data_IF_784975136145
#
_entry.id   IF_784975136145
#
_cell.length_a   1.000
_cell.length_b   1.000
_cell.length_c   1.000
_cell.angle_alpha   90.00
_cell.angle_beta   90.00
_cell.angle_gamma   90.00
#
_symmetry.space_group_name_H-M   'P 1'
#
loop_
_entity.id
_entity.type
_entity.pdbx_description
1 polymer ?
#
# COMPACT_ATOMS: atom_id res chain seq x y z
N UNK A 1 0.27 98.54 -42.99
CA UNK A 1 1.41 97.69 -41.93
C UNK A 1 0.83 96.70 -41.32
N UNK A 2 1.43 95.49 -41.82
CA UNK A 2 1.92 94.74 -41.46
C UNK A 2 1.63 93.96 -40.11
N UNK A 3 1.27 92.49 -39.99
CA UNK A 3 1.99 91.57 -40.06
C UNK A 3 1.05 89.82 -40.27
N UNK A 4 1.38 89.01 -41.46
CA UNK A 4 0.96 87.28 -40.95
C UNK A 4 1.73 86.79 -39.45
N UNK A 5 0.91 86.03 -38.90
CA UNK A 5 2.18 84.98 -38.01
C UNK A 5 1.43 83.80 -38.58
N UNK A 6 2.79 82.93 -39.27
CA UNK A 6 3.31 81.78 -40.08
C UNK A 6 2.68 80.84 -39.47
N UNK A 7 2.42 80.03 -40.82
CA UNK A 7 1.84 78.71 -40.67
C UNK A 7 2.87 77.81 -39.46
N UNK A 8 2.68 77.19 -38.64
CA UNK A 8 3.42 76.09 -38.29
C UNK A 8 2.21 74.74 -37.88
N UNK A 9 2.22 74.09 -38.95
CA UNK A 9 1.66 72.68 -38.86
C UNK A 9 2.49 71.70 -38.43
N UNK A 10 2.82 70.77 -37.50
CA UNK A 10 3.42 69.77 -36.74
C UNK A 10 2.29 68.55 -37.25
N UNK A 11 1.83 68.42 -38.41
CA UNK A 11 0.40 67.64 -38.75
C UNK A 11 1.31 65.82 -38.68
N UNK A 12 2.55 65.96 -39.58
CA UNK A 12 2.60 65.15 -40.63
C UNK A 12 3.98 64.04 -39.95
N UNK A 13 4.09 64.70 -38.41
CA UNK A 13 5.17 64.20 -37.63
C UNK A 13 4.89 63.07 -36.62
N UNK A 14 3.14 63.69 -35.98
CA UNK A 14 2.19 62.98 -35.34
C UNK A 14 1.59 61.73 -35.91
N UNK A 15 1.36 61.62 -37.37
CA UNK A 15 0.85 60.74 -38.48
C UNK A 15 1.92 59.38 -37.91
N UNK A 16 3.32 59.77 -38.13
CA UNK A 16 4.24 58.73 -38.42
C UNK A 16 4.83 58.32 -36.84
N UNK A 17 4.27 58.85 -35.83
CA UNK A 17 4.59 58.52 -34.49
C UNK A 17 3.33 57.39 -34.30
N UNK A 18 2.00 57.88 -34.70
CA UNK A 18 1.05 56.64 -34.23
C UNK A 18 0.91 55.68 -35.29
N UNK A 19 1.32 55.65 -36.40
CA UNK A 19 1.61 54.10 -37.22
C UNK A 19 2.52 53.88 -36.70
N UNK A 20 3.56 53.70 -36.37
CA UNK A 20 4.73 52.75 -35.51
C UNK A 20 4.62 52.58 -33.76
N UNK A 21 3.47 53.48 -33.41
CA UNK A 21 3.03 52.85 -32.36
C UNK A 21 1.95 52.18 -32.03
N UNK A 22 1.25 51.78 -33.17
CA UNK A 22 0.01 50.84 -33.85
C UNK A 22 1.28 49.87 -34.19
N UNK A 23 1.89 49.92 -35.02
CA UNK A 23 2.39 48.74 -35.20
C UNK A 23 3.37 47.96 -33.96
N UNK A 24 3.81 48.86 -33.19
CA UNK A 24 4.24 48.57 -31.95
C UNK A 24 3.91 47.53 -31.06
N UNK A 25 2.53 48.23 -30.82
CA UNK A 25 1.46 47.51 -30.07
C UNK A 25 0.49 46.39 -30.71
N UNK A 26 0.56 46.28 -31.60
CA UNK A 26 0.47 44.88 -32.28
C UNK A 26 1.28 43.76 -32.14
N UNK A 27 2.72 44.27 -32.50
CA UNK A 27 3.84 43.08 -32.18
C UNK A 27 3.88 42.62 -30.66
N UNK A 28 4.06 43.76 -29.58
CA UNK A 28 3.85 43.40 -28.45
C UNK A 28 2.59 42.58 -27.96
N UNK A 29 1.61 42.79 -28.69
CA UNK A 29 0.08 41.89 -28.54
C UNK A 29 0.08 40.68 -28.84
N UNK A 30 0.74 40.64 -30.50
CA UNK A 30 0.95 39.12 -30.65
C UNK A 30 1.92 38.44 -29.70
N UNK A 31 3.19 38.67 -29.74
CA UNK A 31 4.17 38.43 -28.83
C UNK A 31 3.34 38.02 -27.20
N UNK A 32 2.88 38.61 -27.01
CA UNK A 32 2.30 38.63 -25.46
C UNK A 32 1.28 36.94 -25.34
N UNK A 33 0.71 37.18 -26.25
CA UNK A 33 -0.73 36.18 -26.70
C UNK A 33 0.30 34.97 -26.83
N UNK A 34 1.27 35.42 -27.73
CA UNK A 34 2.28 33.77 -27.83
C UNK A 34 2.34 33.43 -26.78
N UNK A 35 3.59 34.08 -25.79
CA UNK A 35 3.87 33.51 -24.64
C UNK A 35 2.72 33.24 -23.33
N UNK A 36 2.02 33.68 -23.47
CA UNK A 36 0.39 33.70 -23.17
C UNK A 36 0.51 32.04 -22.93
N UNK A 37 0.31 31.46 -24.72
CA UNK A 37 -0.38 30.23 -24.53
C UNK A 37 1.14 29.08 -24.58
N UNK A 38 2.00 29.83 -24.79
CA UNK A 38 3.51 28.82 -24.41
C UNK A 38 3.55 28.46 -22.70
N UNK A 39 3.30 29.69 -21.81
CA UNK A 39 2.88 29.19 -20.45
C UNK A 39 1.79 28.61 -20.04
N UNK A 40 1.04 28.68 -20.58
CA UNK A 40 -0.59 28.10 -20.48
C UNK A 40 -0.14 26.25 -21.06
N UNK A 41 0.94 26.16 -21.59
CA UNK A 41 0.96 24.78 -22.14
C UNK A 41 2.39 24.21 -21.16
N UNK A 42 3.25 25.47 -20.76
CA UNK A 42 3.91 24.56 -19.29
C UNK A 42 3.34 24.26 -18.79
N UNK A 43 2.11 25.15 -17.94
CA UNK A 43 1.71 24.73 -16.81
C UNK A 43 1.17 23.56 -16.98
N UNK A 44 -0.20 23.23 -18.18
CA UNK A 44 -0.50 21.77 -18.44
C UNK A 44 0.66 20.45 -17.79
N UNK A 45 1.51 20.65 -18.67
CA UNK A 45 2.36 19.75 -18.79
C UNK A 45 3.02 19.66 -17.15
N UNK A 46 2.74 20.36 -16.67
CA UNK A 46 3.70 20.63 -15.39
C UNK A 46 3.07 19.62 -14.48
N UNK A 47 1.29 19.88 -14.11
CA UNK A 47 -0.02 19.84 -13.86
C UNK A 47 0.06 18.10 -13.95
N UNK A 48 0.74 18.22 -15.20
CA UNK A 48 -0.05 15.93 -15.59
C UNK A 48 1.52 15.53 -14.97
N UNK A 49 2.81 16.46 -15.17
CA UNK A 49 3.75 15.52 -14.44
C UNK A 49 3.36 15.39 -12.98
N UNK A 50 3.03 16.19 -12.51
CA UNK A 50 2.47 16.34 -10.88
C UNK A 50 1.41 15.12 -10.70
N UNK A 51 0.29 15.12 -11.31
CA UNK A 51 -0.69 13.92 -11.23
C UNK A 51 0.34 12.49 -11.50
N UNK A 52 1.28 12.17 -12.52
CA UNK A 52 1.53 11.21 -12.83
C UNK A 52 2.60 10.83 -11.50
N UNK A 53 3.13 11.63 -10.78
CA UNK A 53 3.98 11.47 -9.42
C UNK A 53 3.21 11.36 -8.52
N UNK A 54 2.06 11.76 -7.98
CA UNK A 54 1.60 11.89 -6.74
C UNK A 54 0.60 10.45 -7.53
N UNK A 55 0.10 10.03 -8.49
CA UNK A 55 -0.58 8.61 -8.81
C UNK A 55 0.27 7.62 -8.58
N UNK A 56 1.56 7.73 -8.61
CA UNK A 56 2.71 6.73 -8.51
C UNK A 56 3.12 6.57 -7.04
N UNK A 57 3.05 7.58 -6.41
CA UNK A 57 3.11 7.59 -4.50
C UNK A 57 1.87 6.72 -3.59
N UNK A 58 1.00 6.88 -4.55
CA UNK A 58 -0.29 6.44 -3.91
C UNK A 58 -0.29 5.22 -4.34
N UNK A 59 0.17 4.43 -5.75
CA UNK A 59 0.18 3.23 -6.12
C UNK A 59 1.66 2.19 -4.64
N UNK A 60 2.67 3.12 -4.87
CA UNK A 60 3.54 2.66 -3.90
C UNK A 60 3.26 2.49 -2.44
N UNK A 61 2.07 3.57 -2.18
CA UNK A 61 2.04 3.65 -0.81
C UNK A 61 1.32 2.46 -0.34
N UNK A 62 -0.16 2.62 -1.18
CA UNK A 62 -1.32 1.48 -0.69
C UNK A 62 -0.43 -0.07 -1.52
N UNK A 63 0.58 0.00 -1.90
CA UNK A 63 1.81 -1.45 -1.61
C UNK A 63 2.42 -1.78 -0.26
N UNK A 64 2.83 -0.71 0.10
CA UNK A 64 3.42 -1.15 1.45
C UNK A 64 2.49 -0.85 2.47
N UNK A 65 1.07 -0.66 2.61
CA UNK A 65 0.24 -0.94 3.71
C UNK A 65 -0.44 -1.81 3.62
N UNK A 66 -0.43 -2.63 2.35
CA UNK A 66 -1.13 -3.75 1.48
C UNK A 66 -0.31 -5.37 2.24
N UNK A 67 0.44 -4.77 2.33
CA UNK A 67 1.89 -6.01 2.36
C UNK A 67 1.76 -5.95 3.97
N UNK A 68 1.80 -4.73 4.67
CA UNK A 68 1.95 -4.79 6.19
C UNK A 68 0.51 -5.39 6.66
N UNK A 69 -0.46 -4.95 5.95
CA UNK A 69 -1.77 -5.31 6.74
C UNK A 69 -1.61 -7.31 6.30
N UNK A 70 -1.29 -7.38 4.94
CA UNK A 70 -1.60 -8.86 4.80
C UNK A 70 -0.55 -10.07 6.03
N UNK A 71 0.79 -9.26 6.10
CA UNK A 71 1.53 -9.81 7.00
C UNK A 71 1.21 -9.65 8.45
N UNK A 72 0.39 -8.70 8.74
CA UNK A 72 -0.36 -8.88 10.00
C UNK A 72 -1.52 -9.96 10.13
N UNK A 73 -2.34 -9.82 9.49
CA UNK A 73 -3.37 -10.79 9.35
C UNK A 73 -3.26 -12.10 8.98
N UNK A 74 -2.19 -12.41 8.23
CA UNK A 74 -1.64 -13.62 7.64
C UNK A 74 -0.72 -14.70 9.21
N UNK A 75 -0.26 -13.65 10.00
CA UNK A 75 0.43 -13.91 11.47
C UNK A 75 -0.30 -14.08 12.30
N UNK A 76 -1.63 -13.93 12.51
CA UNK A 76 -2.58 -15.45 13.16
C UNK A 76 -3.39 -16.03 13.06
N UNK A 77 -2.86 -17.24 11.76
CA UNK A 77 -3.18 -18.42 11.44
C UNK A 77 -2.32 -19.19 11.89
N UNK A 78 -2.18 -19.77 12.50
CA UNK A 78 -1.24 -20.90 13.45
C UNK A 78 -1.48 -22.47 12.81
N UNK A 79 -0.56 -22.48 11.67
CA UNK A 79 -0.61 -24.00 11.55
C UNK A 79 0.06 -25.09 11.96
N UNK A 80 -0.48 -25.87 11.55
CA UNK A 80 0.26 -27.31 12.60
C UNK A 80 0.95 -28.07 11.06
N UNK A 81 0.42 -27.56 10.26
CA UNK A 81 1.27 -28.53 9.20
C UNK A 81 2.84 -27.52 8.86
N UNK A 82 4.10 -28.34 8.35
CA UNK A 82 5.32 -28.17 8.20
C UNK A 82 5.92 -27.03 6.96
N UNK A 83 4.88 -27.47 6.02
CA UNK A 83 4.74 -26.94 4.65
C UNK A 83 3.71 -26.63 4.06
N UNK A 84 3.44 -25.34 3.41
CA UNK A 84 2.49 -24.69 2.46
C UNK A 84 2.72 -25.28 1.40
N UNK A 85 2.29 -26.05 1.07
CA UNK A 85 1.66 -26.66 -0.61
C UNK A 85 0.55 -25.43 -1.28
N UNK A 86 0.47 -25.72 -2.40
CA UNK A 86 0.07 -24.80 -3.50
C UNK A 86 -1.75 -25.32 -2.99
N UNK A 87 -1.96 -26.21 -2.98
CA UNK A 87 -3.23 -26.26 -2.27
C UNK A 87 -3.67 -26.21 -0.96
N UNK A 88 -2.94 -25.98 0.06
CA UNK A 88 -3.36 -26.00 1.39
C UNK A 88 -3.04 -24.49 1.68
N UNK A 89 -2.36 -23.34 0.67
CA UNK A 89 -2.18 -22.02 0.37
C UNK A 89 -3.58 -21.78 0.19
N UNK A 90 -4.58 -22.52 -1.07
CA UNK A 90 -5.80 -21.83 -1.44
C UNK A 90 -6.84 -22.42 -0.24
N UNK A 91 -6.25 -23.43 0.37
CA UNK A 91 -7.53 -23.80 1.56
C UNK A 91 -7.61 -23.13 2.78
N UNK A 92 -5.87 -22.24 2.94
CA UNK A 92 -6.15 -21.19 4.09
C UNK A 92 -6.64 -19.85 3.50
N UNK A 93 -5.77 -19.67 2.29
CA UNK A 93 -6.87 -18.04 1.67
C UNK A 93 -8.37 -17.99 1.52
N UNK A 94 -8.63 -19.54 1.50
CA UNK A 94 -10.23 -18.95 1.58
C UNK A 94 -11.27 -19.80 2.30
N UNK A 95 -10.25 -20.14 3.58
CA UNK A 95 -10.63 -20.38 4.64
C UNK A 95 -11.47 -22.00 4.73
N UNK A 96 -11.21 -22.83 3.66
CA UNK A 96 -11.69 -23.81 3.69
C UNK A 96 -11.27 -25.67 4.40
N UNK A 97 -10.44 -25.06 5.38
CA UNK A 97 -9.45 -25.79 6.07
C UNK A 97 -10.36 -26.34 7.12
N UNK A 98 -10.24 -27.99 7.67
CA UNK A 98 -10.79 -28.17 8.84
C UNK A 98 -9.98 -27.31 9.99
N UNK A 99 -10.75 -27.53 11.20
CA UNK A 99 -10.89 -26.53 12.34
C UNK A 99 -9.33 -27.52 12.87
N UNK A 100 -9.41 -28.69 12.65
CA UNK A 100 -8.05 -28.88 14.08
C UNK A 100 -6.63 -28.61 13.27
N UNK A 101 -6.91 -28.15 11.93
CA UNK A 101 -5.43 -28.34 11.60
C UNK A 101 -4.42 -26.53 11.39
N UNK A 102 -5.46 -25.85 11.88
CA UNK A 102 -5.25 -24.29 12.06
C UNK A 102 -6.08 -23.79 13.24
N UNK A 103 -5.09 -22.99 14.22
CA UNK A 103 -5.42 -22.23 15.10
C UNK A 103 -5.82 -20.87 14.81
N UNK A 104 -6.35 -19.84 14.99
CA UNK A 104 -6.80 -18.29 14.53
C UNK A 104 -6.76 -17.38 15.75
N UNK A 105 -5.67 -16.64 15.97
CA UNK A 105 -5.43 -15.74 16.99
C UNK A 105 -6.33 -14.62 16.78
N UNK A 106 -6.86 -14.15 17.42
CA UNK A 106 -7.72 -12.62 17.51
C UNK A 106 -6.83 -11.55 16.74
N UNK A 107 -7.72 -10.69 16.18
CA UNK A 107 -7.00 -9.39 15.50
C UNK A 107 -6.38 -8.46 16.69
N UNK A 108 -5.33 -7.50 16.07
CA UNK A 108 -4.55 -6.39 16.72
C UNK A 108 -5.32 -5.08 16.47
N UNK A 109 -5.91 -4.57 17.66
CA UNK A 109 -6.30 -3.09 16.79
C UNK A 109 -7.76 -2.90 16.84
N UNK A 110 -8.45 -4.34 16.62
CA UNK A 110 -10.10 -4.46 15.96
C UNK A 110 -10.82 -5.58 16.81
N UNK A 111 -11.78 -5.64 17.24
CA UNK A 111 -12.39 -6.70 17.64
C UNK A 111 -13.41 -7.81 16.45
N UNK A 112 -13.25 -8.72 16.63
CA UNK A 112 -14.32 -9.26 15.68
C UNK A 112 -14.71 -10.38 16.14
N UNK A 113 -16.31 -10.44 16.00
CA UNK A 113 -17.10 -11.46 16.27
C UNK A 113 -17.44 -13.22 16.57
N UNK A 114 -16.38 -13.33 15.38
CA UNK A 114 -16.23 -15.01 15.13
C UNK A 114 -14.75 -14.84 14.56
N UNK A 115 -13.89 -15.81 14.78
CA UNK A 115 -12.60 -15.78 13.76
C UNK A 115 -12.84 -16.47 12.53
N UNK A 116 -12.23 -15.38 11.78
CA UNK A 116 -12.38 -15.70 10.15
C UNK A 116 -12.06 -17.17 9.66
N UNK A 117 -12.98 -17.76 8.49
CA UNK A 117 -12.34 -19.27 7.96
C UNK A 117 -11.32 -18.97 7.42
N UNK A 118 -11.10 -18.08 6.83
CA UNK A 118 -9.51 -17.87 6.28
C UNK A 118 -8.80 -16.63 6.30
N UNK A 119 -7.67 -16.58 5.21
CA UNK A 119 -6.55 -14.90 5.26
C UNK A 119 -7.14 -14.41 4.77
N UNK A 120 -8.16 -14.25 3.57
CA UNK A 120 -9.18 -13.38 2.93
C UNK A 120 -10.12 -12.72 3.43
N UNK A 121 -10.63 -13.59 4.71
CA UNK A 121 -11.57 -12.80 4.88
C UNK A 121 -11.27 -12.02 6.19
N UNK A 122 -9.95 -12.51 7.11
CA UNK A 122 -9.12 -11.94 7.80
C UNK A 122 -8.88 -10.37 7.27
N UNK A 123 -8.09 -10.69 6.35
CA UNK A 123 -7.59 -9.04 5.29
C UNK A 123 -9.12 -8.01 5.10
N UNK A 124 -10.31 -9.12 4.81
CA UNK A 124 -11.18 -8.09 4.42
C UNK A 124 -12.02 -7.43 5.98
N UNK A 125 -11.75 -8.11 7.34
CA UNK A 125 -12.39 -7.55 8.51
C UNK A 125 -11.40 -6.44 8.70
N UNK A 126 -10.10 -6.77 8.41
CA UNK A 126 -8.95 -5.74 8.83
C UNK A 126 -9.53 -4.40 7.77
N UNK A 127 -9.77 -4.31 6.96
CA UNK A 127 -10.08 -3.34 5.98
C UNK A 127 -11.20 -2.97 6.38
N UNK A 128 -12.61 -3.30 7.31
CA UNK A 128 -13.77 -2.81 6.86
C UNK A 128 -13.84 -2.36 8.86
N UNK A 129 -12.56 -2.56 9.44
CA UNK A 129 -12.19 -2.03 10.47
C UNK A 129 -11.38 -0.30 10.56
N UNK A 130 -11.47 -0.15 9.66
CA UNK A 130 -10.25 1.33 9.59
C UNK A 130 -11.18 2.29 8.76
N UNK A 131 -10.85 3.75 9.27
CA UNK A 131 -12.06 4.58 9.23
C UNK A 131 -11.93 5.45 7.90
N UNK A 132 -10.42 4.95 6.81
CA UNK A 132 -9.87 6.21 5.60
C UNK A 132 -10.22 5.69 4.41
N UNK A 133 -11.38 4.82 4.21
CA UNK A 133 -11.99 4.37 3.23
C UNK A 133 -12.94 5.26 2.55
N UNK A 134 -12.90 5.70 1.43
CA UNK A 134 -13.73 6.80 0.48
C UNK A 134 -14.44 5.44 -0.75
N UNK A 135 -15.26 6.53 -0.62
CA UNK A 135 -16.72 6.31 -1.89
C UNK A 135 -16.26 7.27 -2.77
N UNK A 136 -15.74 6.25 -3.71
CA UNK A 136 -15.27 7.55 -5.40
C UNK A 136 -16.38 7.04 -6.20
N UNK A 137 -16.70 5.87 -6.48
CA UNK A 137 -17.66 5.33 -7.80
C UNK A 137 -18.59 4.71 -7.26
N UNK A 138 -20.42 4.74 -7.39
CA UNK A 138 -21.83 4.13 -6.74
C UNK A 138 -21.69 2.68 -6.26
N UNK A 139 -20.27 1.93 -6.82
CA UNK A 139 -19.85 0.42 -6.50
C UNK A 139 -19.32 0.37 -5.13
N UNK A 140 -18.76 1.65 -5.17
CA UNK A 140 -17.25 1.14 -3.99
C UNK A 140 -18.29 1.25 -2.54
N UNK A 141 -19.61 1.34 -2.27
CA UNK A 141 -19.82 1.09 -1.03
C UNK A 141 -20.55 -0.12 -0.34
N UNK A 142 -20.27 -1.47 -2.02
CA UNK A 142 -20.12 -2.37 -1.36
C UNK A 142 -19.22 -3.17 -1.23
N UNK A 143 -18.18 -2.50 -1.24
CA UNK A 143 -16.76 -3.23 -1.10
C UNK A 143 -16.19 -3.06 0.54
N UNK A 144 -14.85 -3.35 1.14
CA UNK A 144 -14.62 -4.63 0.29
C UNK A 144 -15.60 -6.14 0.45
N UNK A 145 -15.70 -6.44 -0.84
CA UNK A 145 -15.83 -7.61 -1.50
C UNK A 145 -14.95 -8.54 -1.49
N UNK A 146 -15.40 -10.29 -1.12
CA UNK A 146 -14.56 -11.48 -1.22
C UNK A 146 -15.59 -11.88 -2.59
N UNK A 147 -14.75 -12.44 -3.50
CA UNK A 147 -15.55 -13.37 -4.96
C UNK A 147 -14.77 -14.42 -4.21
N UNK A 148 -15.53 -15.56 -3.63
CA UNK A 148 -15.27 -16.22 -3.01
C UNK A 148 -15.13 -17.66 -4.39
N UNK A 149 -15.19 -17.32 -5.88
CA UNK A 149 -14.91 -18.40 -7.08
C UNK A 149 -13.91 -18.29 -7.21
N UNK A 150 -13.32 -17.01 -7.34
CA UNK A 150 -11.82 -16.62 -7.74
C UNK A 150 -11.02 -16.21 -6.62
N UNK A 151 -11.02 -16.16 -5.50
CA UNK A 151 -10.53 -15.94 -4.41
C UNK A 151 -10.20 -14.67 -4.39
N UNK A 152 -10.23 -14.02 -4.86
CA UNK A 152 -10.17 -12.30 -4.78
C UNK A 152 -10.67 -11.46 -4.19
N UNK A 153 -10.07 -10.69 -3.53
CA UNK A 153 -10.67 -9.38 -2.62
C UNK A 153 -10.34 -8.55 -3.31
N UNK A 154 -11.56 -7.66 -3.50
CA UNK A 154 -11.47 -6.05 -3.83
C UNK A 154 -11.87 -4.90 -2.28
N UNK A 155 -10.91 -4.06 -2.50
CA UNK A 155 -10.74 -3.01 -1.23
C UNK A 155 -11.64 -1.55 -1.71
N UNK A 156 -12.18 -1.28 -0.90
CA UNK A 156 -12.65 0.21 -0.86
C UNK A 156 -11.26 1.10 -1.35
N UNK A 157 -11.45 1.85 -2.15
CA UNK A 157 -10.68 3.01 -2.41
C UNK A 157 -10.10 3.44 -1.19
N UNK A 158 -8.81 3.96 -0.54
CA UNK A 158 -8.38 4.80 0.05
C UNK A 158 -7.44 6.03 0.20
N UNK A 159 -8.23 7.26 0.69
CA UNK A 159 -7.79 8.27 0.41
C UNK A 159 -6.26 8.79 1.03
N UNK A 160 -5.46 8.86 0.43
CA UNK A 160 -3.92 9.56 1.27
C UNK A 160 -4.36 11.07 1.77
N UNK A 161 -4.74 11.62 1.71
CA UNK A 161 -5.45 12.80 2.35
C UNK A 161 -6.39 13.39 2.10
N UNK A 162 -7.23 13.97 3.23
CA UNK A 162 -8.29 14.94 3.11
C UNK A 162 -8.44 15.94 2.83
N UNK A 163 -9.22 16.11 1.30
CA UNK A 163 -9.99 16.94 0.53
C UNK A 163 -10.59 16.39 -0.83
N UNK A 164 -11.41 17.59 -1.02
CA UNK A 164 -11.82 17.32 -2.86
C UNK A 164 -10.90 16.83 -3.83
N UNK A 165 -10.85 15.72 -4.49
CA UNK A 165 -9.56 14.95 -4.96
C UNK A 165 -8.19 14.83 -4.85
N UNK A 166 -8.57 14.58 -3.71
CA UNK A 166 -7.67 13.56 -2.70
C UNK A 166 -6.70 12.55 -3.91
N UNK A 167 -5.27 12.00 -4.31
CA UNK A 167 -5.17 10.85 -4.55
C UNK A 167 -5.37 10.10 -3.73
N UNK A 168 -5.91 8.49 -4.21
CA UNK A 168 -6.46 7.61 -3.50
C UNK A 168 -5.75 6.38 -4.34
N UNK A 169 -5.90 5.57 -3.03
CA UNK A 169 -5.21 4.19 -4.23
C UNK A 169 -6.24 2.89 -3.43
N UNK A 170 -6.48 1.59 -4.62
CA UNK A 170 -7.39 0.71 -4.36
C UNK A 170 -6.49 -0.41 -4.58
N UNK A 171 -6.95 -1.26 -4.10
CA UNK A 171 -6.16 -3.11 -3.62
C UNK A 171 -6.96 -4.16 -3.85
N UNK A 172 -6.37 -5.02 -4.50
CA UNK A 172 -6.68 -6.26 -5.00
C UNK A 172 -5.82 -7.24 -4.57
N UNK A 173 -6.47 -8.04 -3.90
CA UNK A 173 -5.95 -9.75 -3.74
C UNK A 173 -6.13 -10.29 -4.36
N UNK A 174 -5.30 -11.87 -4.93
CA UNK A 174 -5.88 -12.99 -5.74
C UNK A 174 -4.69 -13.75 -5.24
N UNK A 175 -4.96 -14.85 -5.08
CA UNK A 175 -4.41 -16.01 -5.19
C UNK A 175 -3.62 -16.64 -6.21
N UNK A 176 -2.44 -16.78 -6.73
CA UNK A 176 -2.00 -17.49 -7.80
C UNK A 176 -2.66 -18.49 -8.11
N UNK A 177 -2.69 -19.32 -9.05
CA UNK A 177 -3.21 -20.13 -9.55
C UNK A 177 -2.26 -21.48 -9.39
N UNK A 178 -1.78 -22.28 -8.94
CA UNK A 178 -0.78 -23.08 -8.22
C UNK A 178 0.56 -22.74 -7.87
N UNK A 179 0.61 -21.85 -7.36
CA UNK A 179 1.38 -21.38 -6.75
C UNK A 179 1.37 -21.43 -4.80
N UNK A 180 1.85 -21.12 -4.21
CA UNK A 180 1.32 -20.80 -2.22
C UNK A 180 1.82 -19.47 -2.76
N UNK A 181 1.08 -18.74 -3.57
CA UNK A 181 1.83 -16.65 -3.31
C UNK A 181 0.32 -15.91 -3.95
N UNK A 182 0.36 -14.86 -2.41
CA UNK A 182 -0.82 -13.88 -3.15
C UNK A 182 -0.30 -12.75 -4.02
N UNK A 183 -0.71 -12.61 -5.45
CA UNK A 183 -0.37 -11.68 -6.00
C UNK A 183 -1.81 -10.25 -5.74
N UNK A 184 -0.92 -9.00 -5.36
CA UNK A 184 -1.75 -7.58 -4.60
C UNK A 184 -1.53 -7.01 -5.63
N UNK A 185 -2.26 -6.14 -5.88
CA UNK A 185 -2.37 -5.33 -7.02
C UNK A 185 -2.90 -3.72 -6.25
N UNK A 186 -1.67 -3.07 -6.46
CA UNK A 186 -2.23 -1.52 -5.97
C UNK A 186 -2.11 -0.52 -7.24
N UNK A 187 -3.57 -0.03 -7.27
CA UNK A 187 -4.02 1.16 -8.08
C UNK A 187 -3.49 2.63 -7.31
N UNK A 188 -2.85 3.02 -7.99
CA UNK A 188 -3.05 4.61 -7.43
C UNK A 188 -3.78 5.93 -8.33
N UNK A 189 -4.57 6.29 -7.98
CA UNK A 189 -5.14 7.65 -9.18
C UNK A 189 -5.19 8.90 -8.82
N UNK A 190 -4.73 9.44 -9.62
CA UNK A 190 -4.78 11.20 -9.30
C UNK A 190 -5.57 11.89 -10.12
N UNK A 191 -6.87 12.58 -10.44
CA UNK A 191 -7.74 12.74 -11.01
C UNK A 191 -8.02 11.22 -12.44
N UNK A 192 -7.73 11.98 -13.96
CA UNK A 192 -7.41 10.89 -14.78
C UNK A 192 -6.30 10.08 -15.32
N UNK A 193 -5.37 9.84 -14.51
CA UNK A 193 -4.10 9.13 -14.62
C UNK A 193 -4.09 8.16 -13.47
N UNK A 194 -3.94 7.47 -13.90
CA UNK A 194 -4.03 5.79 -12.79
C UNK A 194 -2.41 5.37 -13.11
N UNK A 195 -2.06 4.92 -11.91
CA UNK A 195 -0.71 3.77 -11.66
C UNK A 195 -1.06 3.09 -11.12
N UNK A 196 -0.74 1.82 -11.73
CA UNK A 196 -0.57 0.14 -11.08
C UNK A 196 0.50 -0.59 -11.13
N UNK A 197 0.82 -0.78 -9.96
CA UNK A 197 2.39 -1.54 -9.01
C UNK A 197 1.05 -2.75 -8.47
N UNK A 198 2.25 -4.12 -8.76
CA UNK A 198 1.94 -5.41 -8.88
C UNK A 198 3.00 -6.04 -7.94
N UNK A 199 3.19 -6.64 -6.64
CA UNK A 199 3.77 -7.37 -6.28
C UNK A 199 3.46 -9.24 -6.13
N UNK A 200 4.10 -10.13 -5.84
CA UNK A 200 3.45 -11.34 -5.45
C UNK A 200 3.95 -11.70 -4.09
N UNK A 201 3.50 -11.99 -3.16
CA UNK A 201 3.60 -12.77 -1.69
C UNK A 201 3.93 -13.86 -1.71
N UNK A 202 5.11 -14.28 -1.28
CA UNK A 202 4.82 -15.89 -1.08
C UNK A 202 4.43 -16.25 0.52
N UNK A 203 2.97 -17.19 0.84
CA UNK A 203 2.80 -17.81 1.60
C UNK A 203 3.45 -19.32 2.74
N UNK A 204 4.21 -18.39 3.22
CA UNK A 204 5.62 -19.65 3.92
C UNK A 204 5.04 -19.45 5.31
N UNK A 205 5.52 -20.61 5.73
CA UNK A 205 5.63 -20.72 7.28
C UNK A 205 6.84 -20.50 7.98
N UNK A 206 6.63 -19.61 8.67
CA UNK A 206 8.45 -18.88 9.84
C UNK A 206 8.36 -19.72 10.64
N UNK A 207 9.22 -20.16 11.31
CA UNK A 207 9.49 -20.73 12.59
C UNK A 207 10.53 -19.48 13.23
N UNK A 208 10.06 -18.75 14.54
CA UNK A 208 10.72 -17.81 14.90
C UNK A 208 11.79 -17.98 16.38
N UNK A 209 12.11 -19.70 16.10
CA UNK A 209 13.09 -19.90 16.64
C UNK A 209 14.35 -20.27 16.83
N UNK A 210 15.30 -19.95 16.80
CA UNK A 210 16.91 -20.58 17.15
C UNK A 210 16.98 -22.03 16.99
N UNK A 211 16.75 -22.43 18.27
CA UNK A 211 16.59 -24.19 18.08
C UNK A 211 15.00 -24.24 18.13
N UNK A 212 14.42 -25.41 17.96
CA UNK A 212 13.45 -25.93 18.07
C UNK A 212 13.75 -27.19 17.90
N UNK A 213 13.14 -28.12 18.95
CA UNK A 213 12.89 -29.66 19.04
C UNK A 213 11.93 -30.31 19.76
N UNK A 214 11.87 -31.22 19.73
CA UNK A 214 10.21 -31.77 20.39
C UNK A 214 11.13 -33.04 21.49
N UNK A 215 12.12 -33.20 21.21
CA UNK A 215 13.39 -34.11 22.09
C UNK A 215 14.56 -33.47 22.91
N UNK A 216 15.36 -33.81 23.51
CA UNK A 216 16.32 -33.14 24.55
C UNK A 216 17.49 -32.87 23.66
N UNK A 217 17.57 -31.68 23.62
CA UNK A 217 18.60 -30.43 22.73
C UNK A 217 19.78 -30.71 24.05
N UNK A 218 21.25 -31.16 23.36
CA UNK A 218 22.46 -31.03 23.93
C UNK A 218 23.24 -30.05 23.12
N UNK A 219 23.59 -29.02 24.12
CA UNK A 219 24.59 -27.56 23.80
C UNK A 219 26.21 -28.20 23.92
N UNK A 220 26.96 -27.64 22.94
CA UNK A 220 28.23 -28.08 23.68
C UNK A 220 28.82 -27.37 24.16
N UNK A 221 30.08 -27.46 25.05
CA UNK A 221 30.36 -26.19 25.55
C UNK A 221 30.92 -24.94 24.36
N UNK A 222 31.19 -23.71 24.84
CA UNK A 222 31.45 -23.08 23.92
C UNK A 222 30.60 -22.97 22.53
N UNK A 223 29.67 -23.28 22.46
CA UNK A 223 28.42 -22.51 21.57
C UNK A 223 27.61 -21.37 21.77
N UNK A 224 27.59 -20.39 21.14
CA UNK A 224 26.60 -19.39 21.23
C UNK A 224 25.22 -19.53 20.09
N UNK A 225 24.23 -19.45 21.01
CA UNK A 225 22.70 -19.01 20.27
C UNK A 225 22.03 -17.75 20.06
N UNK A 226 22.04 -17.24 19.70
CA UNK A 226 21.25 -15.97 19.35
C UNK A 226 19.78 -16.28 18.86
N UNK A 227 19.17 -16.58 19.80
CA UNK A 227 17.50 -16.20 19.51
C UNK A 227 16.58 -17.14 20.24
N UNK A 228 15.21 -17.24 20.38
CA UNK A 228 14.52 -18.13 21.23
C UNK A 228 14.82 -19.67 20.80
N UNK A 229 14.59 -20.19 22.00
CA UNK A 229 14.75 -21.56 22.16
C UNK A 229 13.03 -22.33 22.53
N UNK A 230 12.91 -23.34 22.05
CA UNK A 230 11.80 -23.50 22.09
C UNK A 230 12.10 -25.64 22.45
N UNK A 231 11.42 -25.90 23.50
CA UNK A 231 11.65 -27.46 23.53
C UNK A 231 10.81 -28.01 24.63
N UNK A 232 10.08 -28.80 24.56
CA UNK A 232 8.79 -29.37 24.86
C UNK A 232 8.94 -30.21 26.09
N UNK A 233 9.76 -30.61 26.81
CA UNK A 233 10.43 -31.36 27.36
C UNK A 233 10.30 -30.91 29.07
N UNK A 234 9.02 -31.20 29.75
CA UNK A 234 8.95 -31.56 31.19
C UNK A 234 8.86 -32.84 31.77
N UNK A 235 9.43 -33.11 32.88
CA UNK A 235 9.72 -34.44 33.35
C UNK A 235 8.21 -34.75 34.49
N UNK A 236 7.39 -33.69 35.20
CA UNK A 236 6.69 -33.98 35.68
C UNK A 236 5.16 -33.24 35.66
N UNK A 237 4.19 -33.64 36.41
CA UNK A 237 2.53 -32.98 36.24
C UNK A 237 2.78 -31.58 37.30
N UNK A 238 2.46 -30.61 36.54
CA UNK A 238 2.59 -29.16 36.98
C UNK A 238 3.32 -28.46 37.22
N UNK A 239 5.16 -29.10 35.99
CA UNK A 239 6.20 -28.20 35.71
C UNK A 239 6.54 -26.80 34.51
N UNK A 240 5.08 -27.51 33.84
CA UNK A 240 4.97 -26.27 32.88
C UNK A 240 3.84 -25.36 33.41
N UNK A 241 3.60 -24.33 33.88
CA UNK A 241 2.56 -23.00 34.06
C UNK A 241 3.32 -21.94 34.38
N UNK A 242 3.15 -21.20 33.24
CA UNK A 242 2.61 -20.01 32.48
C UNK A 242 3.12 -18.53 32.48
N UNK A 243 4.11 -18.35 33.39
CA UNK A 243 4.85 -16.95 33.50
C UNK A 243 6.14 -16.67 33.06
N UNK A 244 6.93 -17.39 32.96
CA UNK A 244 8.54 -16.80 32.30
C UNK A 244 9.63 -18.36 31.26
N UNK A 245 8.20 -19.13 31.19
CA UNK A 245 9.97 -20.47 30.54
C UNK A 245 10.56 -20.67 32.31
N UNK A 246 10.60 -21.94 31.90
CA UNK A 246 11.77 -22.89 32.80
C UNK A 246 12.94 -23.32 32.42
N UNK A 247 14.22 -23.67 32.89
CA UNK A 247 15.62 -23.59 32.26
C UNK A 247 16.16 -24.79 31.72
N UNK A 248 16.74 -23.81 30.81
CA UNK A 248 18.61 -25.09 30.27
C UNK A 248 18.61 -25.44 31.75
N UNK A 249 19.20 -26.60 32.08
CA UNK A 249 19.94 -27.18 33.19
C UNK A 249 21.20 -27.79 31.93
N UNK A 250 22.23 -26.88 32.53
CA UNK A 250 23.80 -27.09 31.82
C UNK A 250 24.44 -27.65 33.25
N UNK A 251 24.61 -29.32 33.46
CA UNK A 251 25.48 -29.43 33.97
C UNK A 251 27.03 -29.33 33.76
N UNK A 252 27.63 -28.56 34.59
CA UNK A 252 28.77 -28.01 34.73
C UNK A 252 29.83 -29.50 35.12
N UNK A 253 30.78 -29.82 34.39
CA UNK A 253 31.21 -31.25 34.75
C UNK A 253 32.59 -30.57 34.72
N UNK A 254 33.19 -29.26 35.89
CA UNK A 254 33.95 -29.50 35.93
C UNK A 254 34.23 -30.00 37.42
N UNK A 255 35.29 -30.70 37.41
CA UNK A 255 36.64 -31.26 38.54
C UNK A 255 38.12 -30.81 37.86
#
# INVERSE_FOLDING_TARGET
MLRHPNRNRPTRRRAVASVLAMMFLVIFGSLAAAMAVVAQGNLRTADSALKVSRAMSAAETGMVFAARRMADESSRFIVRRGVIDADFAEELWLGTIDAGDVTVLPPNGYTVGSPPPGIIQAIRDGHLADDHDIIVEPGDADLPEVDETFGVLRVRPIALNEGPNAPYFRLRYELLASEPAVRVTSEGVDGNITRVLQMDFRVDKKIEYAVLAPNRIMIGKNVMVEGPLGSLYGTQANELTTENGDPLVMRSDFY
#
